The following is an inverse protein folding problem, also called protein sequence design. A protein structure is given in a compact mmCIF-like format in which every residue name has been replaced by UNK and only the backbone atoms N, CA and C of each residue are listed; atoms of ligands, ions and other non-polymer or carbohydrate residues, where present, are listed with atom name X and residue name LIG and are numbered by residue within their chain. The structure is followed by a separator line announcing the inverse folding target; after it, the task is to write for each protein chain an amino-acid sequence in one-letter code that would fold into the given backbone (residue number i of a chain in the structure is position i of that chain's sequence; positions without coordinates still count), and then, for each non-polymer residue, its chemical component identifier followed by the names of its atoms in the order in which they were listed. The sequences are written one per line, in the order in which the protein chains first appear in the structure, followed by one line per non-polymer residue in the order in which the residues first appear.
data_IF_113106388260
#
_entry.id   IF_113106388260
#
_cell.length_a   1.000
_cell.length_b   1.000
_cell.length_c   1.000
_cell.angle_alpha   90.00
_cell.angle_beta   90.00
_cell.angle_gamma   90.00
#
_symmetry.space_group_name_H-M   'P 1'
#
loop_
_entity.id
_entity.type
_entity.pdbx_description
1 polymer ?
#
# COMPACT_ATOMS: atom_id res chain seq x y z
N UNK A 1 12.14 6.43 18.50
CA UNK A 1 12.35 6.01 19.93
C UNK A 1 12.21 4.45 20.30
N UNK A 2 10.79 4.04 19.33
CA UNK A 2 10.87 2.20 18.65
C UNK A 2 11.75 2.04 18.19
N UNK A 3 11.78 2.61 17.25
CA UNK A 3 13.03 1.82 16.34
C UNK A 3 14.29 2.39 16.64
N UNK A 4 15.01 3.17 17.20
CA UNK A 4 15.92 3.37 17.64
C UNK A 4 16.24 2.13 18.84
N UNK A 5 15.31 1.67 19.71
CA UNK A 5 15.43 0.75 20.50
C UNK A 5 15.54 -0.73 20.03
N UNK A 6 14.82 -0.58 18.77
CA UNK A 6 14.96 -2.13 17.76
C UNK A 6 16.53 -2.11 17.14
N UNK A 7 17.20 -0.97 16.99
CA UNK A 7 18.09 -0.87 16.45
C UNK A 7 19.06 -1.27 17.34
N UNK A 8 19.43 -0.36 19.02
CA UNK A 8 20.38 -1.28 19.48
C UNK A 8 19.91 -2.28 19.65
N UNK A 9 18.87 -2.90 19.95
CA UNK A 9 18.76 -4.35 20.17
C UNK A 9 19.14 -5.22 19.47
N UNK A 10 19.57 -4.95 18.03
CA UNK A 10 20.40 -5.60 16.89
C UNK A 10 21.65 -5.71 16.83
N UNK A 11 22.47 -4.51 17.68
CA UNK A 11 23.68 -4.35 17.41
C UNK A 11 24.04 -5.24 19.01
N UNK A 12 23.45 -5.15 20.08
CA UNK A 12 23.65 -6.22 21.11
C UNK A 12 23.41 -7.72 20.66
N UNK A 13 22.50 -7.79 20.01
CA UNK A 13 22.54 -9.67 19.54
C UNK A 13 23.17 -10.18 18.34
N UNK A 14 23.62 -9.41 18.11
CA UNK A 14 24.71 -9.47 16.93
C UNK A 14 26.06 -9.54 17.39
N UNK A 15 26.60 -8.27 18.34
CA UNK A 15 27.73 -8.51 19.30
C UNK A 15 27.53 -9.84 19.96
N UNK A 16 26.93 -10.00 20.62
CA UNK A 16 26.81 -11.46 21.63
C UNK A 16 26.51 -12.57 20.82
N UNK A 17 26.06 -12.65 19.52
CA UNK A 17 26.18 -13.91 18.67
C UNK A 17 27.57 -14.12 17.78
N UNK A 18 28.45 -12.95 17.44
CA UNK A 18 29.84 -13.04 17.04
C UNK A 18 30.78 -13.63 18.21
N UNK A 19 30.29 -13.55 19.48
CA UNK A 19 30.80 -13.92 20.55
C UNK A 19 30.78 -15.48 20.88
N UNK A 20 29.81 -16.15 20.38
CA UNK A 20 29.52 -17.21 20.63
C UNK A 20 30.65 -17.96 20.48
N UNK A 21 31.22 -19.37 21.48
CA UNK A 21 31.99 -19.74 20.82
C UNK A 21 33.28 -19.69 20.46
N UNK A 22 34.11 -18.32 21.07
CA UNK A 22 35.49 -17.53 21.02
C UNK A 22 35.57 -17.12 19.70
N UNK A 23 34.10 -16.61 19.53
CA UNK A 23 33.99 -16.33 17.50
C UNK A 23 34.19 -17.32 16.46
N UNK A 24 33.94 -18.46 16.39
CA UNK A 24 33.76 -19.30 15.54
C UNK A 24 32.79 -18.86 14.38
N UNK A 25 31.85 -17.66 14.94
CA UNK A 25 30.31 -17.44 14.30
C UNK A 25 31.09 -16.08 13.66
N UNK A 26 32.09 -15.28 14.14
CA UNK A 26 32.46 -13.76 13.58
C UNK A 26 32.13 -13.60 12.66
N UNK A 27 31.26 -12.70 12.14
CA UNK A 27 30.73 -12.08 11.04
C UNK A 27 29.69 -13.28 10.15
N UNK A 28 29.24 -14.11 10.82
CA UNK A 28 28.23 -14.86 9.76
C UNK A 28 27.10 -13.88 9.78
N UNK A 29 26.48 -13.35 11.30
CA UNK A 29 25.71 -12.49 11.16
C UNK A 29 26.26 -11.02 11.40
N UNK A 30 26.70 -10.31 10.60
CA UNK A 30 27.50 -9.30 10.88
C UNK A 30 26.18 -8.19 9.81
N UNK A 31 26.21 -7.03 10.46
CA UNK A 31 25.33 -6.06 9.39
C UNK A 31 26.26 -5.72 8.45
N UNK A 32 27.71 -6.03 8.11
CA UNK A 32 28.44 -5.94 7.55
C UNK A 32 28.86 -6.86 6.72
N UNK A 33 28.36 -7.15 5.70
CA UNK A 33 28.74 -8.15 4.85
C UNK A 33 29.66 -7.77 3.94
N UNK A 34 31.68 -7.62 3.84
CA UNK A 34 32.26 -7.63 2.87
C UNK A 34 31.98 -8.82 2.45
N UNK A 35 31.50 -8.94 1.48
CA UNK A 35 31.94 -10.01 0.30
C UNK A 35 32.48 -9.65 -1.06
N UNK A 36 33.91 -9.98 -1.06
CA UNK A 36 34.68 -9.75 -2.30
C UNK A 36 34.51 -9.18 -3.51
N UNK A 37 35.35 -7.54 -3.16
CA UNK A 37 34.58 -6.93 -4.53
C UNK A 37 33.63 -6.23 -5.16
N UNK A 38 32.43 -6.64 -5.02
CA UNK A 38 31.57 -5.97 -5.10
C UNK A 38 30.47 -5.45 -3.87
N UNK A 39 30.56 -4.00 -4.11
CA UNK A 39 29.87 -3.33 -3.08
C UNK A 39 28.04 -3.39 -3.04
N UNK A 40 27.95 -4.65 -2.16
CA UNK A 40 26.68 -4.94 -1.54
C UNK A 40 26.59 -4.97 -0.55
N UNK A 41 26.63 -3.79 0.35
CA UNK A 41 26.61 -3.25 1.37
C UNK A 41 25.26 -3.27 2.05
N UNK A 42 24.95 -4.65 2.72
CA UNK A 42 23.87 -4.69 3.80
C UNK A 42 24.47 -3.64 4.38
N UNK A 43 23.96 -2.10 4.70
CA UNK A 43 23.61 -1.55 5.82
C UNK A 43 22.70 -1.27 6.46
N UNK A 44 22.27 -1.08 8.02
CA UNK A 44 21.02 -0.89 8.45
C UNK A 44 21.13 0.43 8.07
N UNK A 45 19.56 0.42 7.19
CA UNK A 45 19.35 2.42 6.75
C UNK A 45 19.83 2.83 7.77
N UNK A 46 20.48 3.81 7.48
CA UNK A 46 20.62 4.92 8.52
C UNK A 46 19.32 5.67 8.98
N UNK A 47 19.46 5.72 10.48
CA UNK A 47 18.21 5.96 10.63
C UNK A 47 18.40 7.82 10.93
N UNK A 48 17.84 8.24 9.66
CA UNK A 48 17.44 9.93 9.36
C UNK A 48 15.88 10.42 10.64
N UNK A 49 16.53 11.72 11.07
CA UNK A 49 15.64 12.05 12.15
C UNK A 49 15.02 12.76 10.70
N UNK A 50 13.64 11.93 11.05
CA UNK A 50 12.54 12.61 9.71
C UNK A 50 11.95 13.93 10.83
N UNK A 51 12.52 15.39 10.58
CA UNK A 51 11.71 16.47 10.15
C UNK A 51 10.48 16.68 9.85
N UNK A 52 9.30 16.30 10.20
CA UNK A 52 8.18 16.73 10.24
C UNK A 52 8.28 18.04 9.40
N UNK A 53 7.42 18.54 8.32
CA UNK A 53 7.99 19.67 7.20
C UNK A 53 6.76 20.25 8.32
N UNK A 54 7.38 21.50 8.22
CA UNK A 54 7.12 23.03 9.04
C UNK A 54 6.36 23.90 7.58
N UNK A 55 5.08 24.50 8.10
CA UNK A 55 4.06 24.67 7.07
C UNK A 55 2.38 23.93 7.04
N UNK A 56 2.02 24.92 6.29
CA UNK A 56 0.23 24.60 6.34
C UNK A 56 0.39 23.14 5.99
N UNK A 57 -0.92 22.32 6.08
CA UNK A 57 -0.80 20.55 6.50
C UNK A 57 -1.29 20.56 4.73
N UNK A 58 -0.95 20.16 3.99
CA UNK A 58 -0.93 19.15 2.71
C UNK A 58 -1.39 17.96 2.33
N UNK A 59 -2.17 17.92 1.49
CA UNK A 59 -2.95 16.55 1.14
C UNK A 59 -1.85 15.82 0.02
N UNK A 60 -1.65 14.75 0.35
CA UNK A 60 -1.18 13.99 -0.47
C UNK A 60 -1.73 12.41 -0.40
N UNK A 61 -2.21 11.51 -1.49
CA UNK A 61 -2.82 9.90 -1.37
C UNK A 61 -2.10 9.60 -2.12
N UNK A 62 -1.71 7.95 -1.44
CA UNK A 62 -1.33 7.04 -2.01
C UNK A 62 -1.85 5.61 -2.51
N UNK A 63 -2.01 4.90 -3.49
CA UNK A 63 -3.08 4.01 -4.23
C UNK A 63 -2.16 2.86 -3.69
N UNK A 64 -2.59 1.47 -3.26
CA UNK A 64 -2.15 0.22 -2.96
C UNK A 64 -1.68 -0.04 -4.29
N UNK A 65 -0.41 -0.52 -4.40
CA UNK A 65 0.50 -0.71 -5.69
C UNK A 65 0.86 0.19 -6.82
N UNK A 66 0.83 1.25 -6.40
CA UNK A 66 1.06 2.71 -6.88
C UNK A 66 2.67 2.40 -7.27
N UNK A 67 2.61 2.47 -8.47
CA UNK A 67 4.40 2.25 -8.85
C UNK A 67 4.70 3.91 -9.37
N UNK A 68 5.64 4.43 -8.46
CA UNK A 68 6.24 5.56 -8.92
C UNK A 68 6.61 5.70 -10.77
N UNK A 69 5.37 6.37 -11.55
CA UNK A 69 6.02 6.13 -12.50
C UNK A 69 7.24 7.58 -12.61
N UNK A 70 8.11 7.40 -13.76
CA UNK A 70 9.42 7.52 -13.92
C UNK A 70 9.13 8.81 -14.47
N UNK A 71 7.78 9.90 -14.85
CA UNK A 71 7.64 10.63 -15.54
C UNK A 71 7.11 12.04 -14.39
N UNK A 72 7.37 11.42 -13.63
CA UNK A 72 6.39 12.97 -12.38
C UNK A 72 4.95 13.05 -12.53
N UNK A 73 4.09 12.12 -13.29
CA UNK A 73 2.58 12.42 -13.33
C UNK A 73 1.60 11.02 -12.60
N UNK A 74 1.69 11.27 -11.29
CA UNK A 74 1.10 10.64 -10.46
C UNK A 74 -0.57 10.39 -10.71
N UNK A 75 -0.47 9.15 -11.41
CA UNK A 75 -2.32 8.78 -11.81
C UNK A 75 -2.48 8.10 -10.41
N UNK A 76 -2.75 8.34 -9.51
CA UNK A 76 -3.52 7.30 -8.48
C UNK A 76 -4.29 6.24 -9.29
N UNK A 77 -4.19 4.98 -9.10
CA UNK A 77 -4.97 4.18 -10.02
C UNK A 77 -4.69 2.97 -8.65
N UNK A 78 -5.87 2.60 -8.23
CA UNK A 78 -5.71 1.38 -7.33
C UNK A 78 -6.04 0.11 -8.33
N UNK A 79 -5.27 -0.76 -7.72
CA UNK A 79 -5.40 -2.37 -8.17
C UNK A 79 -7.16 -2.61 -8.82
N UNK A 80 -7.16 -3.34 -9.87
CA UNK A 80 -8.40 -3.70 -10.45
C UNK A 80 -9.24 -4.52 -9.46
N UNK A 81 -10.29 -4.03 -9.13
CA UNK A 81 -11.03 -5.10 -8.35
C UNK A 81 -12.00 -6.15 -9.65
N UNK A 82 -11.78 -7.18 -8.61
CA UNK A 82 -12.34 -8.21 -10.01
C UNK A 82 -13.56 -9.21 -9.10
N UNK A 83 -14.81 -9.28 -9.44
CA UNK A 83 -15.67 -9.81 -8.44
C UNK A 83 -15.74 -11.41 -8.52
N UNK A 84 -14.53 -12.19 -9.24
CA UNK A 84 -14.07 -13.84 -8.49
C UNK A 84 -13.27 -13.99 -7.28
N UNK A 85 -12.21 -12.66 -7.14
CA UNK A 85 -11.50 -12.35 -6.20
C UNK A 85 -12.44 -11.45 -5.24
N UNK A 86 -13.00 -10.81 -5.13
CA UNK A 86 -13.87 -10.05 -4.12
C UNK A 86 -13.18 -9.35 -2.86
N UNK A 87 -11.63 -8.70 -3.15
CA UNK A 87 -10.41 -8.35 -2.48
C UNK A 87 -11.13 -6.70 -2.42
N UNK A 88 -10.48 -6.27 -0.91
CA UNK A 88 -10.38 -4.44 -0.83
C UNK A 88 -9.13 -4.39 -0.84
N UNK A 89 -8.90 -2.98 -1.54
CA UNK A 89 -7.64 -2.50 -1.27
C UNK A 89 -7.47 -1.36 -0.19
N UNK A 90 -6.22 -0.46 -0.16
CA UNK A 90 -6.48 1.10 0.75
C UNK A 90 -5.93 1.90 -0.03
N UNK A 91 -5.99 3.02 0.57
CA UNK A 91 -5.44 4.09 -0.21
C UNK A 91 -5.21 4.60 1.45
N UNK A 92 -3.75 5.20 1.21
CA UNK A 92 -3.02 6.26 2.39
C UNK A 92 -3.19 7.32 2.30
N UNK A 93 -3.71 8.12 3.22
CA UNK A 93 -3.44 9.96 3.06
C UNK A 93 -2.54 10.06 4.02
N UNK A 94 -2.09 11.37 3.06
CA UNK A 94 -0.43 11.88 3.86
C UNK A 94 -0.62 12.97 4.38
N UNK A 95 -0.24 13.40 5.17
CA UNK A 95 0.09 15.09 5.81
C UNK A 95 1.70 15.40 5.02
N UNK A 96 2.01 15.95 4.20
CA UNK A 96 3.50 15.98 3.89
C UNK A 96 3.46 17.73 4.28
N UNK A 97 2.68 18.12 5.34
CA UNK A 97 2.98 20.04 5.70
C UNK A 97 2.44 19.35 7.33
N UNK A 98 2.70 20.92 8.01
CA UNK A 98 2.75 20.61 9.29
C UNK A 98 1.06 20.64 10.23
N UNK A 99 1.05 20.55 11.03
CA UNK A 99 -0.06 21.28 12.02
C UNK A 99 -1.12 19.65 11.23
N UNK A 100 -2.21 20.21 11.51
CA UNK A 100 -3.93 19.19 11.53
C UNK A 100 -4.26 18.90 10.10
N UNK A 101 -4.33 17.65 9.38
CA UNK A 101 -5.00 17.88 7.76
C UNK A 101 -6.39 17.39 8.55
N UNK A 102 -6.87 18.10 7.96
CA UNK A 102 -8.45 17.91 7.96
C UNK A 102 -9.01 17.66 6.84
N UNK A 103 -9.32 16.07 5.89
CA UNK A 103 -9.51 15.39 4.89
C UNK A 103 -10.92 14.97 4.68
N UNK A 104 -11.38 15.25 3.69
CA UNK A 104 -12.82 14.53 2.90
C UNK A 104 -12.68 13.56 1.92
N UNK A 105 -13.47 12.20 1.66
CA UNK A 105 -13.34 11.59 0.59
C UNK A 105 -14.79 11.36 -0.02
N UNK A 106 -14.96 11.19 -0.99
CA UNK A 106 -16.72 11.51 -1.72
C UNK A 106 -15.88 10.53 -3.09
N UNK A 107 -16.81 9.22 -2.78
CA UNK A 107 -16.71 7.97 -4.15
C UNK A 107 -17.89 8.71 -4.94
N UNK A 108 -17.62 8.67 -6.94
CA UNK A 108 -18.41 9.35 -7.65
C UNK A 108 -19.28 8.04 -7.70
N UNK A 109 -19.82 6.55 -7.41
CA UNK A 109 -20.57 6.12 -7.67
C UNK A 109 -20.90 5.24 -6.18
N UNK A 110 -22.13 4.96 -6.34
CA UNK A 110 -22.43 4.11 -5.03
C UNK A 110 -22.39 2.57 -4.38
N UNK A 111 -21.41 2.17 -5.95
CA UNK A 111 -20.76 0.53 -5.88
C UNK A 111 -19.38 0.97 -5.19
N UNK A 112 -18.96 2.22 -4.54
CA UNK A 112 -17.57 2.34 -4.25
C UNK A 112 -18.00 2.53 -2.31
N UNK A 113 -17.30 1.68 -2.04
CA UNK A 113 -17.66 1.44 -0.24
C UNK A 113 -16.45 2.42 0.44
N UNK A 114 -16.40 3.07 0.93
CA UNK A 114 -15.24 3.21 1.80
C UNK A 114 -15.36 3.29 3.46
N UNK A 115 -14.40 2.65 3.75
CA UNK A 115 -14.21 2.51 5.91
C UNK A 115 -14.19 3.64 6.07
N UNK A 116 -14.06 5.29 5.50
CA UNK A 116 -14.27 6.20 6.32
C UNK A 116 -14.06 7.06 5.41
N UNK A 117 -15.21 8.55 5.52
CA UNK A 117 -15.46 9.65 4.31
C UNK A 117 -14.63 10.27 4.98
N UNK A 118 -14.16 10.81 5.91
CA UNK A 118 -13.47 12.10 6.86
C UNK A 118 -12.94 11.72 7.58
N UNK A 119 -11.41 12.33 8.03
CA UNK A 119 -11.10 12.52 9.47
C UNK A 119 -9.82 13.28 9.64
N UNK A 120 -8.75 13.32 10.65
CA UNK A 120 -8.49 14.51 10.79
C UNK A 120 -6.64 13.53 11.30
N UNK A 121 -6.02 13.85 10.18
CA UNK A 121 -4.58 13.22 10.55
C UNK A 121 -3.15 14.14 10.84
N UNK A 122 -2.47 14.38 11.31
CA UNK A 122 -1.06 14.44 11.38
C UNK A 122 0.08 14.21 10.55
N UNK A 123 0.05 12.58 10.48
CA UNK A 123 1.22 12.06 9.69
C UNK A 123 0.41 11.60 8.68
N UNK A 124 -0.17 10.30 8.78
CA UNK A 124 -1.13 9.50 7.74
C UNK A 124 -2.38 8.69 8.60
N UNK A 125 -3.28 8.25 7.42
CA UNK A 125 -4.69 7.76 8.09
C UNK A 125 -4.31 6.56 6.81
N UNK A 126 -4.90 5.58 6.74
CA UNK A 126 -5.43 4.68 6.09
C UNK A 126 -6.86 4.27 6.03
N UNK A 127 -7.05 4.40 4.63
CA UNK A 127 -8.59 3.97 4.67
C UNK A 127 -8.80 2.51 3.77
N UNK A 128 -10.12 1.91 3.64
CA UNK A 128 -9.92 0.40 3.41
C UNK A 128 -11.37 1.03 2.35
N UNK A 129 -10.95 0.53 1.07
CA UNK A 129 -11.94 0.68 -0.54
C UNK A 129 -12.70 -1.02 -0.55
N UNK A 130 -13.68 -0.83 -0.74
CA UNK A 130 -14.35 -2.42 -1.27
C UNK A 130 -15.19 -1.87 -2.18
N UNK A 131 -15.88 -2.78 -2.36
CA UNK A 131 -16.47 -2.75 -3.94
C UNK A 131 -18.25 -3.51 -3.17
N UNK A 132 -19.27 -2.76 -3.61
CA UNK A 132 -20.58 -2.94 -3.44
C UNK A 132 -20.93 -3.85 -4.76
N UNK A 133 -21.01 -5.28 -4.82
CA UNK A 133 -20.95 -5.97 -5.81
C UNK A 133 -23.11 -6.13 -6.60
N UNK A 134 -23.75 -5.87 -5.70
CA UNK A 134 -24.47 -5.84 -6.05
C UNK A 134 -25.26 -4.49 -7.31
N UNK A 135 -24.29 -3.69 -6.44
CA UNK A 135 -24.54 -2.05 -7.28
C UNK A 135 -23.88 -2.31 -9.02
N UNK A 136 -22.57 -2.76 -8.82
CA UNK A 136 -22.03 -3.07 -9.65
C UNK A 136 -22.19 -2.60 -11.35
N UNK A 137 -22.15 -2.14 -12.35
CA UNK A 137 -22.50 -2.80 -13.64
C UNK A 137 -21.86 -3.71 -14.09
N UNK A 138 -22.85 -4.68 -14.86
CA UNK A 138 -22.11 -5.54 -15.74
C UNK A 138 -20.73 -4.95 -17.19
N UNK A 139 -19.48 -5.51 -16.62
CA UNK A 139 -18.86 -5.04 -17.60
C UNK A 139 -17.79 -5.48 -17.40
N UNK A 140 -16.58 -5.68 -18.80
CA UNK A 140 -15.22 -6.28 -18.42
C UNK A 140 -14.38 -4.56 -17.71
N UNK A 141 -14.76 -3.84 -17.97
CA UNK A 141 -13.76 -2.55 -17.27
C UNK A 141 -15.03 -1.54 -16.79
N UNK A 142 -15.51 -1.59 -15.97
CA UNK A 142 -16.32 -0.16 -15.27
C UNK A 142 -15.01 0.33 -14.44
N UNK A 143 -15.54 1.86 -14.67
CA UNK A 143 -14.39 2.72 -13.85
C UNK A 143 -15.03 3.87 -13.21
N UNK A 144 -14.47 3.81 -11.92
CA UNK A 144 -15.14 5.06 -11.43
C UNK A 144 -14.02 5.77 -10.49
N UNK A 145 -13.94 6.72 -9.34
CA UNK A 145 -13.02 7.50 -8.60
C UNK A 145 -13.62 7.82 -7.24
N UNK A 146 -12.35 8.17 -6.67
CA UNK A 146 -12.51 8.45 -5.48
C UNK A 146 -11.48 10.17 -5.10
N UNK A 147 -12.79 11.41 -5.13
CA UNK A 147 -12.04 12.61 -4.79
C UNK A 147 -11.89 12.49 -3.08
N UNK A 148 -10.54 13.04 -2.97
CA UNK A 148 -9.97 13.27 -1.41
C UNK A 148 -9.93 15.00 -1.69
N UNK A 149 -10.50 15.82 -0.73
CA UNK A 149 -10.30 16.90 -0.66
C UNK A 149 -10.11 17.47 1.22
N UNK A 150 -8.90 18.22 1.10
CA UNK A 150 -8.47 19.19 2.50
C UNK A 150 -8.73 20.63 2.19
N UNK A 151 -9.58 21.48 2.11
CA UNK A 151 -9.52 23.07 1.83
C UNK A 151 -10.04 23.08 0.57
N UNK A 152 -9.03 23.98 -0.05
CA UNK A 152 -8.90 23.71 -1.86
C UNK A 152 -8.04 22.71 -2.66
N UNK A 153 -7.45 21.76 -1.41
CA UNK A 153 -6.31 20.97 -1.92
C UNK A 153 -7.66 19.69 -2.68
N UNK A 154 -7.36 18.96 -3.81
CA UNK A 154 -8.05 18.10 -4.35
C UNK A 154 -6.83 17.26 -4.96
N UNK A 155 -7.33 15.72 -4.62
CA UNK A 155 -6.84 14.56 -5.29
C UNK A 155 -7.38 13.56 -5.45
N UNK A 156 -7.22 12.83 -7.04
CA UNK A 156 -8.21 11.84 -7.38
C UNK A 156 -7.46 10.83 -7.26
N UNK A 157 -8.29 9.59 -6.57
CA UNK A 157 -7.73 8.03 -7.12
C UNK A 157 -8.72 7.31 -8.29
N UNK A 158 -8.10 6.85 -8.87
CA UNK A 158 -9.19 5.90 -10.23
C UNK A 158 -9.42 4.72 -9.73
N UNK A 159 -10.53 4.35 -9.50
CA UNK A 159 -11.30 2.67 -9.38
C UNK A 159 -11.94 2.04 -10.29
N UNK A 160 -10.93 1.13 -10.81
CA UNK A 160 -11.59 0.16 -12.06
C UNK A 160 -11.90 -1.20 -11.59
N UNK A 161 -12.72 -1.89 -12.25
CA UNK A 161 -14.04 -2.73 -11.08
C UNK A 161 -13.89 -3.86 -13.31
N UNK A 162 -13.38 -5.49 -12.62
CA UNK A 162 -13.97 -6.21 -13.48
C UNK A 162 -15.13 -7.33 -13.20
N UNK A 163 -16.73 -6.58 -13.86
CA UNK A 163 -17.30 -7.67 -13.09
C UNK A 163 -18.27 -8.07 -14.62
N UNK A 164 -17.29 -9.18 -14.83
CA UNK A 164 -17.72 -9.71 -16.66
C UNK A 164 -19.55 -10.41 -16.34
N UNK A 165 -20.05 -10.62 -17.45
CA UNK A 165 -20.98 -11.15 -17.36
C UNK A 165 -20.93 -12.65 -16.78
N UNK A 166 -21.58 -13.21 -15.63
CA UNK A 166 -21.11 -14.41 -15.23
C UNK A 166 -21.56 -15.69 -16.41
N UNK A 167 -20.78 -16.33 -16.99
CA UNK A 167 -21.22 -17.65 -17.55
C UNK A 167 -22.34 -18.56 -16.66
N UNK A 168 -22.78 -19.65 -17.41
CA UNK A 168 -23.43 -20.35 -16.78
C UNK A 168 -22.29 -21.11 -15.95
N UNK A 169 -23.36 -21.99 -14.40
CA UNK A 169 -22.39 -22.43 -13.96
C UNK A 169 -21.73 -23.75 -14.57
N UNK A 170 -22.08 -24.32 -15.32
CA UNK A 170 -21.55 -24.77 -16.51
C UNK A 170 -19.89 -24.71 -17.57
N UNK A 171 -19.94 -23.87 -17.70
CA UNK A 171 -19.11 -22.94 -18.31
C UNK A 171 -17.85 -22.39 -17.59
N UNK A 172 -18.19 -22.67 -15.75
CA UNK A 172 -16.93 -21.85 -14.92
C UNK A 172 -16.27 -23.18 -14.91
N UNK A 173 -16.14 -24.24 -15.53
CA UNK A 173 -15.02 -25.39 -15.31
C UNK A 173 -13.91 -25.08 -15.63
N UNK A 174 -12.80 -24.86 -14.57
CA UNK A 174 -11.26 -24.79 -15.04
C UNK A 174 -11.12 -22.89 -15.23
N UNK A 175 -11.98 -22.24 -15.00
CA UNK A 175 -12.21 -20.57 -14.93
C UNK A 175 -10.98 -20.33 -13.85
N UNK A 176 -9.71 -19.67 -14.34
CA UNK A 176 -8.79 -18.98 -13.19
C UNK A 176 -9.10 -17.59 -13.31
N UNK A 177 -8.46 -16.80 -12.39
CA UNK A 177 -8.39 -15.51 -12.63
C UNK A 177 -7.08 -14.86 -12.48
N UNK A 178 -6.59 -14.32 -13.51
CA UNK A 178 -5.23 -14.04 -12.98
C UNK A 178 -5.48 -11.94 -12.64
N UNK A 179 -4.83 -11.73 -11.43
CA UNK A 179 -4.61 -10.77 -10.89
C UNK A 179 -3.01 -9.94 -10.47
N UNK A 180 -3.03 -9.14 -10.61
CA UNK A 180 -1.68 -8.71 -10.46
C UNK A 180 -0.70 -9.86 -10.10
N UNK A 181 -0.66 -10.74 -10.67
CA UNK A 181 0.77 -12.40 -10.69
C UNK A 181 0.25 -12.91 -9.78
N UNK A 182 -1.08 -12.88 -9.36
CA UNK A 182 -1.55 -13.76 -8.23
C UNK A 182 -2.78 -14.43 -9.03
N UNK A 183 -2.83 -15.77 -9.47
CA UNK A 183 -3.52 -16.87 -10.04
C UNK A 183 -5.12 -17.41 -8.94
N UNK A 184 -6.72 -16.86 -8.86
CA UNK A 184 -7.05 -17.26 -8.00
C UNK A 184 -8.15 -18.11 -8.65
N UNK A 185 -8.63 -19.40 -8.13
CA UNK A 185 -9.02 -20.28 -8.41
C UNK A 185 -10.64 -20.05 -7.45
N UNK A 186 -11.76 -19.68 -8.28
CA UNK A 186 -12.95 -20.31 -7.28
C UNK A 186 -13.22 -21.41 -6.93
N UNK A 187 -13.28 -21.64 -5.48
CA UNK A 187 -13.82 -22.59 -4.56
C UNK A 187 -14.82 -23.09 -4.91
N UNK A 188 -15.11 -23.99 -5.34
CA UNK A 188 -16.52 -24.87 -5.68
C UNK A 188 -16.87 -25.47 -4.68
N UNK A 189 -17.58 -25.18 -3.99
CA UNK A 189 -18.28 -25.87 -2.60
C UNK A 189 -19.07 -27.10 -3.36
#
# INVERSE_FOLDING_TARGET
REVECCHDSLEVITDRYNSLLNGKWKYMMSLRQNYDGSSSYFMLPLMEECYMPAGDPKLAVQAESEQLDRGGFSCHVLPTFNTYSRKSHWIDIYNQGGGKLAWKSVASDEWIVLSCQSGITFTEDRIRVSIDWDKVPVGEKVTGGIEFSSGMQKERVFVSVFNPMVPARDELQGLFVEENGYVSLPATD
#
